data_IF_179032300467
#
_entry.id   IF_179032300467
#
_cell.length_a   1.000
_cell.length_b   1.000
_cell.length_c   1.000
_cell.angle_alpha   90.00
_cell.angle_beta   90.00
_cell.angle_gamma   90.00
#
_symmetry.space_group_name_H-M   'P 1'
#
loop_
_entity.id
_entity.type
_entity.pdbx_description
1 polymer ?
#
# COMPACT_ATOMS: atom_id res chain seq x y z
N UNK A 1 4.23 6.26 14.09
CA UNK A 1 3.73 5.85 12.61
C UNK A 1 5.39 6.36 12.44
N UNK A 2 6.23 5.36 11.48
CA UNK A 2 7.86 5.85 11.01
C UNK A 2 8.06 6.76 10.59
N UNK A 3 7.52 7.32 9.81
CA UNK A 3 7.56 8.58 8.94
C UNK A 3 7.45 9.97 9.63
N UNK A 4 6.62 10.02 10.51
CA UNK A 4 6.35 10.87 12.04
C UNK A 4 7.64 11.17 12.30
N UNK A 5 8.03 10.08 12.83
CA UNK A 5 9.29 9.97 13.80
C UNK A 5 10.43 10.65 13.06
N UNK A 6 10.52 10.38 12.35
CA UNK A 6 12.18 10.91 11.16
C UNK A 6 11.56 12.09 10.38
N UNK A 7 10.52 13.16 10.32
CA UNK A 7 10.23 14.50 9.87
C UNK A 7 10.37 14.15 8.50
N UNK A 8 10.03 12.82 7.87
CA UNK A 8 9.04 12.41 6.68
C UNK A 8 7.79 12.95 6.20
N UNK A 9 8.03 13.29 5.06
CA UNK A 9 6.54 13.97 4.36
C UNK A 9 5.83 13.12 4.06
N UNK A 10 4.01 13.00 4.74
CA UNK A 10 3.44 11.67 4.53
C UNK A 10 1.94 12.71 4.09
N UNK A 11 1.40 11.85 3.07
CA UNK A 11 -0.14 12.18 2.30
C UNK A 11 -0.67 11.08 2.57
N UNK A 12 -2.13 11.35 3.59
CA UNK A 12 -3.28 10.06 4.03
C UNK A 12 -4.07 10.59 3.07
N UNK A 13 -4.10 9.52 2.21
CA UNK A 13 -5.60 9.24 1.91
C UNK A 13 -6.86 8.53 2.97
N UNK A 14 -7.84 9.51 2.78
CA UNK A 14 -8.81 8.50 3.76
C UNK A 14 -9.85 7.54 2.97
N UNK A 15 -10.58 6.57 3.71
CA UNK A 15 -11.86 6.13 3.26
C UNK A 15 -12.77 6.94 3.37
N UNK A 16 -13.72 7.22 2.07
CA UNK A 16 -15.56 7.93 2.78
C UNK A 16 -15.95 6.87 2.44
N UNK A 17 -16.23 6.35 4.07
CA UNK A 17 -17.64 5.67 4.37
C UNK A 17 -18.92 5.61 3.96
N UNK A 18 -19.32 7.02 3.51
CA UNK A 18 -20.47 6.58 2.45
C UNK A 18 -20.56 5.24 1.25
N UNK A 19 -19.41 5.27 0.92
CA UNK A 19 -19.32 4.14 0.20
C UNK A 19 -19.50 2.88 0.34
N UNK A 20 -19.61 2.67 1.38
CA UNK A 20 -19.82 1.37 2.27
C UNK A 20 -18.41 0.27 2.60
N UNK A 21 -18.60 -1.21 1.16
CA UNK A 21 -17.85 -2.03 1.48
C UNK A 21 -17.06 -1.27 0.45
N UNK A 22 -17.02 -0.79 -0.55
CA UNK A 22 -16.57 0.01 -1.71
C UNK A 22 -15.44 0.70 -0.96
N UNK A 23 -15.42 1.57 0.13
CA UNK A 23 -14.84 2.50 0.56
C UNK A 23 -13.13 2.26 0.26
N UNK A 24 -12.47 1.68 1.05
CA UNK A 24 -11.02 0.64 0.81
C UNK A 24 -10.73 0.94 -0.61
N UNK A 25 -11.77 -0.03 -1.25
CA UNK A 25 -11.04 0.17 -2.82
C UNK A 25 -10.65 1.08 -3.53
N UNK A 26 -11.93 2.16 -3.09
CA UNK A 26 -12.28 3.48 -3.87
C UNK A 26 -10.83 4.26 -3.35
N UNK A 27 -10.53 4.40 -2.17
CA UNK A 27 -9.16 5.17 -1.37
C UNK A 27 -8.21 4.55 -2.40
N UNK A 28 -7.89 3.27 -2.19
CA UNK A 28 -6.61 2.87 -3.31
C UNK A 28 -6.59 3.48 -4.89
N UNK A 29 -7.54 3.44 -5.47
CA UNK A 29 -8.04 4.28 -6.75
C UNK A 29 -7.35 5.78 -6.86
N UNK A 30 -8.19 6.42 -5.44
CA UNK A 30 -7.41 7.63 -5.54
C UNK A 30 -6.03 8.12 -5.28
N UNK A 31 -5.72 7.16 -4.29
CA UNK A 31 -4.00 7.20 -3.95
C UNK A 31 -3.05 6.60 -4.96
N UNK A 32 -3.69 5.77 -6.02
CA UNK A 32 -2.99 5.54 -7.18
C UNK A 32 -3.06 7.12 -8.59
N UNK A 33 -4.28 7.64 -8.50
CA UNK A 33 -4.26 8.66 -9.04
C UNK A 33 -3.48 9.87 -8.72
N UNK A 34 -3.34 9.84 -7.48
CA UNK A 34 -2.01 11.34 -7.04
C UNK A 34 -0.98 10.90 -7.34
N UNK A 35 -0.71 10.01 -7.75
CA UNK A 35 0.88 9.36 -8.02
C UNK A 35 1.59 10.43 -9.26
N UNK A 36 2.56 10.82 -9.27
CA UNK A 36 3.75 11.70 -9.82
C UNK A 36 4.46 10.46 -10.46
N UNK A 37 4.62 10.17 -12.02
CA UNK A 37 4.80 9.09 -12.88
C UNK A 37 6.52 8.22 -12.35
N UNK A 38 6.93 8.49 -10.93
CA UNK A 38 8.29 7.47 -10.56
C UNK A 38 8.20 7.64 -9.17
N UNK A 39 7.08 6.72 -8.89
CA UNK A 39 7.06 6.33 -7.25
C UNK A 39 6.75 4.63 -7.59
N UNK A 40 7.63 3.81 -6.23
CA UNK A 40 7.24 2.31 -6.03
C UNK A 40 6.60 2.29 -4.87
N UNK A 41 5.64 1.20 -5.00
CA UNK A 41 5.43 0.52 -3.84
C UNK A 41 5.69 -0.43 -3.10
N UNK A 42 5.78 -0.45 -1.47
CA UNK A 42 5.80 -1.20 -0.81
C UNK A 42 4.52 -1.48 0.17
N UNK A 43 4.33 -2.81 0.50
CA UNK A 43 3.18 -3.51 0.68
C UNK A 43 3.48 -4.64 1.58
N UNK A 44 3.07 -4.52 3.06
CA UNK A 44 3.55 -5.18 4.28
C UNK A 44 2.38 -5.97 4.55
N UNK A 45 2.35 -7.76 3.53
CA UNK A 45 1.65 -8.63 3.70
C UNK A 45 -0.15 -8.03 3.67
N UNK A 46 -1.20 -8.41 4.21
CA UNK A 46 -2.64 -7.81 4.18
C UNK A 46 -3.86 -8.64 3.73
N UNK A 47 -4.71 -8.41 3.98
CA UNK A 47 -5.91 -8.98 3.10
C UNK A 47 -6.39 -8.68 1.75
N UNK A 48 -7.40 -8.79 1.06
CA UNK A 48 -8.21 -8.63 -0.37
C UNK A 48 -7.97 -7.12 -0.32
N UNK A 49 -7.99 -5.64 0.46
CA UNK A 49 -7.78 -4.77 0.35
C UNK A 49 -5.97 -4.36 -0.23
N UNK A 50 -5.34 -5.09 0.42
CA UNK A 50 -3.79 -4.94 0.25
C UNK A 50 -3.44 -5.31 -0.96
N UNK A 51 -4.17 -6.89 -1.24
CA UNK A 51 -3.74 -7.64 -2.76
C UNK A 51 -4.65 -6.81 -4.20
N UNK A 52 -5.66 -5.70 -3.74
CA UNK A 52 -6.11 -5.42 -4.57
C UNK A 52 -5.38 -4.31 -5.17
N UNK A 53 -4.65 -3.08 -4.04
CA UNK A 53 -3.78 -2.13 -4.38
C UNK A 53 -2.77 -2.90 -5.02
N UNK A 54 -2.11 -3.42 -4.89
CA UNK A 54 -0.82 -4.52 -5.36
C UNK A 54 -0.97 -5.06 -6.78
N UNK A 55 -2.62 -5.14 -7.43
CA UNK A 55 -2.49 -5.80 -8.65
C UNK A 55 -3.31 -4.50 -9.38
N UNK A 56 -3.46 -2.86 -8.90
CA UNK A 56 -3.71 -1.94 -9.51
C UNK A 56 -2.48 -1.03 -9.65
N UNK A 57 -1.68 -1.34 -8.37
CA UNK A 57 -0.35 -0.72 -8.67
C UNK A 57 -0.01 -1.40 -9.87
N UNK A 58 0.47 -2.60 -9.95
CA UNK A 58 1.31 -3.44 -11.01
C UNK A 58 0.58 -3.02 -12.41
N UNK A 59 -0.76 -2.94 -12.76
CA UNK A 59 -1.70 -2.54 -14.03
C UNK A 59 -1.18 -0.83 -14.30
N UNK A 60 -0.75 -0.04 -13.75
CA UNK A 60 -0.03 1.18 -13.94
C UNK A 60 0.92 0.99 -13.90
N UNK A 61 1.78 -0.15 -14.24
CA UNK A 61 3.46 -0.54 -14.37
C UNK A 61 4.56 0.33 -13.11
N UNK A 62 3.26 0.58 -11.81
CA UNK A 62 4.22 0.83 -10.71
C UNK A 62 5.34 -0.44 -10.35
N UNK A 63 6.52 -0.15 -10.12
CA UNK A 63 7.64 -1.07 -9.16
C UNK A 63 6.77 -1.43 -8.11
N UNK A 64 6.81 -2.71 -7.78
CA UNK A 64 6.16 -3.59 -6.50
C UNK A 64 7.38 -4.35 -5.67
N UNK A 65 7.53 -3.75 -4.16
CA UNK A 65 7.83 -4.89 -3.06
C UNK A 65 7.00 -5.07 -2.25
N UNK A 66 6.63 -6.49 -2.56
CA UNK A 66 6.04 -6.78 -1.47
C UNK A 66 7.07 -7.89 -0.23
N UNK A 67 6.73 -6.77 0.76
CA UNK A 67 7.20 -7.78 2.81
C UNK A 67 6.21 -9.08 2.72
N UNK A 68 6.53 -9.98 3.10
CA UNK A 68 6.08 -11.09 3.55
C UNK A 68 6.60 -10.94 5.03
N UNK A 69 5.58 -11.45 6.21
CA UNK A 69 6.95 -12.19 7.15
C UNK A 69 7.20 -13.48 6.57
N UNK A 70 8.19 -13.61 7.13
CA UNK A 70 8.58 -15.19 6.86
C UNK A 70 7.52 -16.01 7.85
N UNK A 71 7.57 -17.38 6.89
CA UNK A 71 6.74 -18.18 7.79
C UNK A 71 7.45 -18.44 8.80
N UNK A 72 6.67 -19.03 10.33
CA UNK A 72 7.03 -19.17 11.13
C UNK A 72 7.89 -21.06 10.99
N UNK A 73 8.92 -20.42 11.66
CA UNK A 73 10.12 -21.25 11.73
C UNK A 73 11.40 -20.74 10.68
N UNK A 74 11.09 -19.37 9.59
CA UNK A 74 12.31 -19.17 9.54
C UNK A 74 13.17 -18.07 10.09
N UNK A 75 14.42 -18.20 10.74
CA UNK A 75 15.19 -17.50 11.17
C UNK A 75 16.11 -16.55 10.15
N UNK A 76 15.28 -15.19 10.12
CA UNK A 76 15.68 -14.43 9.59
C UNK A 76 17.23 -14.29 9.75
N UNK A 77 18.55 -14.69 9.60
CA UNK A 77 20.02 -14.57 9.77
C UNK A 77 20.04 -12.99 9.69
N UNK A 78 20.63 -12.32 10.13
CA UNK A 78 20.72 -10.86 9.60
C UNK A 78 22.17 -10.63 9.33
#
# INVERSE_FOLDING_TARGET
MWARLRGVDTMIVRTDWSLGKKAPFRANDDMLALTPKAIGLVIFGGNGVAANLAEKAHRRRIKLMTVIEPAAGLKVVA
#
